data_IF_599493331627
#
_entry.id   IF_599493331627
#
_cell.length_a   1.000
_cell.length_b   1.000
_cell.length_c   1.000
_cell.angle_alpha   90.00
_cell.angle_beta   90.00
_cell.angle_gamma   90.00
#
_symmetry.space_group_name_H-M   'P 1'
#
loop_
_entity.id
_entity.type
_entity.pdbx_description
1 polymer ?
#
# COMPACT_ATOMS: atom_id res chain seq x y z
N UNK A 1 7.93 -20.88 14.14
CA UNK A 1 7.39 -22.12 12.76
C UNK A 1 5.81 -21.01 12.87
N UNK A 2 5.12 -21.15 13.47
CA UNK A 2 3.65 -20.13 12.77
C UNK A 2 3.89 -18.68 12.13
N UNK A 3 4.14 -17.96 12.93
CA UNK A 3 4.40 -16.38 12.48
C UNK A 3 5.17 -16.35 11.64
N UNK A 4 6.51 -17.12 11.51
CA UNK A 4 7.06 -17.34 10.11
C UNK A 4 6.04 -17.57 9.04
N UNK A 5 5.25 -18.60 8.69
CA UNK A 5 4.87 -19.69 7.41
C UNK A 5 3.70 -17.95 7.63
N UNK A 6 3.16 -17.80 8.44
CA UNK A 6 1.97 -17.01 8.00
C UNK A 6 2.30 -15.67 7.61
N UNK A 7 3.72 -14.89 7.98
CA UNK A 7 4.35 -13.72 7.24
C UNK A 7 4.65 -14.18 5.99
N UNK A 8 5.54 -15.55 5.81
CA UNK A 8 5.89 -15.72 3.88
C UNK A 8 4.68 -15.75 3.76
N UNK A 9 3.45 -16.43 4.22
CA UNK A 9 2.27 -16.39 3.52
C UNK A 9 0.85 -15.25 2.78
N UNK A 10 1.85 -13.93 4.12
CA UNK A 10 1.18 -13.08 3.62
C UNK A 10 2.06 -12.05 2.45
N UNK A 11 3.23 -12.06 2.79
CA UNK A 11 4.16 -11.64 1.94
C UNK A 11 4.16 -11.92 0.49
N UNK A 12 3.48 -13.46 0.04
CA UNK A 12 3.14 -13.65 -1.22
C UNK A 12 1.82 -13.36 -1.29
N UNK A 13 0.94 -12.98 -0.53
CA UNK A 13 -0.75 -12.83 -1.15
C UNK A 13 -0.61 -11.89 -1.23
N UNK A 14 -0.43 -11.14 0.19
CA UNK A 14 -0.78 -9.21 -0.30
C UNK A 14 -0.43 -8.88 -1.61
N UNK A 15 0.41 -9.20 -1.86
CA UNK A 15 1.02 -8.09 -3.39
C UNK A 15 0.11 -8.81 -4.70
N UNK A 16 -0.41 -9.83 -4.81
CA UNK A 16 -1.44 -10.73 -5.76
C UNK A 16 -2.72 -9.72 -5.24
N UNK A 17 -3.63 -9.85 -4.49
CA UNK A 17 -4.49 -9.01 -4.35
C UNK A 17 -4.62 -7.73 -4.41
N UNK A 18 -3.40 -6.97 -3.86
CA UNK A 18 -3.13 -5.60 -4.47
C UNK A 18 -2.55 -5.06 -5.93
N UNK A 19 -1.27 -5.64 -6.03
CA UNK A 19 -0.96 -5.15 -7.70
C UNK A 19 -1.42 -6.04 -8.64
N UNK A 20 -1.71 -7.65 -8.37
CA UNK A 20 -1.69 -8.37 -9.97
C UNK A 20 -2.92 -8.60 -10.15
N UNK A 21 -3.94 -8.32 -8.97
CA UNK A 21 -5.33 -8.72 -9.60
C UNK A 21 -6.01 -7.48 -10.17
N UNK A 22 -5.82 -6.70 -10.78
CA UNK A 22 -6.77 -5.65 -12.12
C UNK A 22 -6.46 -6.18 -13.18
N UNK A 23 -5.02 -5.97 -13.52
CA UNK A 23 -4.57 -6.68 -14.70
C UNK A 23 -4.56 -7.43 -15.30
N UNK A 24 -4.04 -8.76 -14.52
CA UNK A 24 -3.60 -9.75 -14.66
C UNK A 24 -4.59 -11.02 -14.62
N UNK A 25 -5.49 -10.71 -12.88
CA UNK A 25 -7.03 -10.87 -13.10
C UNK A 25 -7.76 -11.29 -14.26
N UNK A 26 -7.83 -9.44 -14.38
CA UNK A 26 -8.72 -9.11 -15.62
C UNK A 26 -8.09 -10.23 -16.95
N UNK A 27 -7.19 -9.94 -17.38
CA UNK A 27 -6.01 -10.78 -18.53
C UNK A 27 -6.44 -12.02 -18.72
N UNK A 28 -6.54 -12.99 -17.16
CA UNK A 28 -6.55 -14.53 -17.37
C UNK A 28 -7.63 -14.62 -17.45
N UNK A 29 -8.43 -14.03 -16.70
CA UNK A 29 -10.39 -14.18 -16.72
C UNK A 29 -11.06 -13.71 -18.33
N UNK A 30 -10.73 -12.84 -18.96
CA UNK A 30 -10.79 -12.61 -20.33
C UNK A 30 -10.53 -12.80 -21.27
N UNK A 31 -9.28 -14.13 -20.99
CA UNK A 31 -8.46 -14.95 -22.20
C UNK A 31 -9.54 -16.28 -22.17
N UNK A 32 -8.66 -16.67 -23.26
CA UNK A 32 -10.18 -18.50 -24.02
C UNK A 32 -9.45 -19.45 -23.09
N UNK A 33 -8.13 -19.55 -22.15
CA UNK A 33 -7.60 -20.45 -21.72
C UNK A 33 -8.55 -20.80 -20.17
N UNK A 34 -9.28 -21.75 -20.62
CA UNK A 34 -10.24 -22.35 -19.52
C UNK A 34 -9.39 -23.00 -18.81
N UNK A 35 -8.66 -23.49 -18.99
CA UNK A 35 -7.49 -24.52 -17.83
C UNK A 35 -6.81 -23.24 -16.65
N UNK A 36 -6.32 -22.59 -17.44
CA UNK A 36 -5.61 -21.73 -16.86
C UNK A 36 -6.52 -20.46 -15.87
N UNK A 37 -7.54 -20.58 -15.91
CA UNK A 37 -9.07 -20.12 -15.51
C UNK A 37 -9.46 -20.53 -14.24
N UNK A 38 -9.48 -22.16 -14.66
CA UNK A 38 -9.92 -22.71 -13.37
C UNK A 38 -9.02 -22.93 -12.52
N UNK A 39 -7.53 -22.76 -12.88
CA UNK A 39 -6.14 -22.97 -11.72
C UNK A 39 -6.21 -21.53 -11.25
N UNK A 40 -6.61 -20.64 -11.87
CA UNK A 40 -6.04 -19.51 -11.31
C UNK A 40 -7.37 -19.02 -10.30
N UNK A 41 -8.95 -19.60 -10.68
CA UNK A 41 -9.79 -19.71 -9.49
C UNK A 41 -9.77 -20.96 -8.12
N UNK A 42 -9.40 -21.52 -8.50
CA UNK A 42 -8.50 -22.72 -6.98
C UNK A 42 -7.86 -22.49 -6.77
N UNK A 43 -6.76 -21.40 -7.50
CA UNK A 43 -5.66 -21.06 -6.68
C UNK A 43 -5.85 -19.80 -5.46
N UNK A 44 -7.02 -19.12 -6.06
CA UNK A 44 -7.44 -18.06 -4.88
C UNK A 44 -8.04 -18.46 -3.96
N UNK A 45 -8.98 -19.61 -3.87
CA UNK A 45 -10.08 -20.70 -3.21
C UNK A 45 -8.55 -21.05 -1.86
N UNK A 46 -7.61 -21.66 -2.83
CA UNK A 46 -6.93 -22.04 -1.55
C UNK A 46 -5.98 -21.30 -0.51
N UNK A 47 -5.64 -20.04 -1.28
CA UNK A 47 -5.02 -18.69 -0.71
C UNK A 47 -6.01 -18.22 0.19
N UNK A 48 -7.48 -18.06 -0.12
CA UNK A 48 -8.28 -17.47 0.99
C UNK A 48 -8.58 -19.15 2.58
N UNK A 49 -8.60 -19.93 1.83
CA UNK A 49 -8.22 -21.57 3.04
C UNK A 49 -7.69 -21.39 3.89
N UNK A 50 -6.10 -21.27 3.20
CA UNK A 50 -5.08 -21.01 3.93
C UNK A 50 -5.10 -19.72 4.71
N UNK A 51 -5.62 -18.39 4.14
CA UNK A 51 -5.31 -17.29 4.86
C UNK A 51 -6.67 -17.76 6.35
N UNK A 52 -8.26 -18.46 5.97
CA UNK A 52 -8.80 -18.89 6.92
C UNK A 52 -7.92 -19.61 8.12
N UNK A 53 -7.33 -20.66 7.74
CA UNK A 53 -7.03 -21.75 8.90
C UNK A 53 -5.60 -20.39 9.63
N UNK A 54 -4.87 -19.58 9.06
CA UNK A 54 -3.79 -19.33 9.76
C UNK A 54 -4.29 -18.27 10.80
N UNK A 55 -5.89 -17.64 10.69
CA UNK A 55 -6.75 -16.72 11.09
C UNK A 55 -7.32 -17.61 12.81
N UNK A 56 -7.55 -18.73 12.08
CA UNK A 56 -7.85 -19.61 13.11
C UNK A 56 -6.94 -20.33 14.20
N UNK A 57 -5.95 -20.73 13.46
CA UNK A 57 -4.98 -20.60 14.53
C UNK A 57 -3.83 -19.76 15.45
N UNK A 58 -4.43 -18.37 14.70
CA UNK A 58 -4.30 -17.37 15.81
C UNK A 58 -4.84 -17.24 16.98
N UNK A 59 -6.32 -17.97 17.20
CA UNK A 59 -7.29 -17.68 17.77
C UNK A 59 -6.72 -18.94 18.91
N UNK A 60 -6.96 -20.18 18.42
CA UNK A 60 -7.51 -21.26 19.55
C UNK A 60 -5.45 -21.42 19.61
N UNK A 61 -4.83 -20.98 19.24
CA UNK A 61 -3.34 -21.75 19.95
C UNK A 61 -2.79 -23.02 19.61
N UNK A 62 -4.01 -23.93 18.80
CA UNK A 62 -4.02 -24.91 18.63
C UNK A 62 -3.33 -25.11 16.79
N UNK A 63 -2.48 -25.80 16.96
CA UNK A 63 -1.64 -25.97 15.21
C UNK A 63 -2.61 -27.15 14.49
N UNK A 64 -3.77 -26.65 13.93
CA UNK A 64 -3.46 -27.76 12.83
C UNK A 64 -2.45 -27.67 11.66
N UNK A 65 -1.43 -28.57 12.02
CA UNK A 65 -0.13 -28.20 11.21
C UNK A 65 -0.52 -28.94 10.14
N UNK A 66 -0.92 -29.80 9.76
CA UNK A 66 -0.92 -30.79 8.25
C UNK A 66 -1.75 -30.42 7.58
N UNK A 67 -3.18 -29.57 8.04
CA UNK A 67 -3.86 -28.72 6.79
C UNK A 67 -3.34 -27.83 6.16
N UNK A 68 -2.39 -26.99 7.01
CA UNK A 68 -1.63 -25.65 6.87
C UNK A 68 -0.79 -26.10 5.99
N UNK A 69 0.03 -27.10 5.97
CA UNK A 69 0.78 -27.68 5.26
C UNK A 69 0.67 -28.30 3.52
N UNK A 70 -0.82 -29.05 3.94
CA UNK A 70 -1.30 -29.49 2.31
C UNK A 70 -2.06 -28.45 1.78
N UNK A 71 -2.29 -27.46 2.19
CA UNK A 71 -2.64 -25.98 1.65
C UNK A 71 -1.47 -25.73 1.15
N UNK A 72 -0.38 -25.36 1.84
CA UNK A 72 0.52 -24.70 1.07
C UNK A 72 1.19 -25.28 -0.20
N UNK A 73 1.36 -26.74 0.11
CA UNK A 73 1.81 -27.19 -0.70
C UNK A 73 0.71 -26.78 -2.15
N UNK A 74 -0.13 -27.08 -1.83
CA UNK A 74 -1.33 -26.83 -3.32
C UNK A 74 -1.21 -25.62 -4.12
N UNK A 75 -0.88 -25.00 -2.81
CA UNK A 75 -0.47 -23.54 -3.44
C UNK A 75 0.67 -23.56 -4.55
N UNK A 76 1.56 -23.93 -4.19
CA UNK A 76 3.02 -23.55 -4.92
C UNK A 76 2.60 -24.56 -6.14
N UNK A 77 1.76 -25.93 -5.78
CA UNK A 77 1.70 -26.55 -7.08
C UNK A 77 0.98 -25.78 -8.29
N UNK A 78 -0.21 -25.10 -7.70
CA UNK A 78 -0.51 -24.57 -8.90
C UNK A 78 -0.10 -23.12 -9.31
N UNK A 79 0.80 -22.75 -8.61
CA UNK A 79 1.68 -21.48 -9.04
C UNK A 79 2.71 -21.82 -9.81
N UNK A 80 3.30 -23.25 -9.75
CA UNK A 80 3.74 -24.02 -10.56
C UNK A 80 3.54 -24.20 -11.71
N UNK A 81 1.42 -24.62 -12.18
CA UNK A 81 1.23 -25.37 -13.43
C UNK A 81 1.07 -23.69 -14.26
N UNK A 82 0.66 -22.88 -13.68
CA UNK A 82 0.13 -21.56 -14.16
C UNK A 82 1.78 -20.68 -14.63
N UNK A 83 2.72 -21.03 -13.68
CA UNK A 83 4.12 -20.33 -14.06
C UNK A 83 4.51 -20.76 -15.10
N UNK A 84 4.09 -22.21 -15.76
CA UNK A 84 4.41 -23.03 -16.83
C UNK A 84 3.61 -22.64 -18.16
N UNK A 85 2.37 -22.36 -17.77
CA UNK A 85 1.56 -22.14 -18.91
C UNK A 85 1.81 -20.30 -18.97
N UNK A 86 2.11 -19.69 -18.44
CA UNK A 86 2.14 -17.99 -18.90
C UNK A 86 3.50 -17.21 -18.46
N UNK A 87 4.01 -16.83 -19.50
CA UNK A 87 5.26 -15.73 -18.98
C UNK A 87 4.82 -14.57 -18.39
N UNK A 88 3.76 -14.63 -18.21
CA UNK A 88 3.51 -12.95 -17.23
C UNK A 88 3.28 -13.72 -16.25
N UNK A 89 2.97 -15.11 -15.52
CA UNK A 89 3.69 -15.50 -13.77
C UNK A 89 5.38 -15.43 -13.68
N UNK A 90 5.48 -15.43 -14.34
CA UNK A 90 7.45 -16.01 -14.84
C UNK A 90 7.70 -14.67 -14.18
N UNK A 91 7.30 -13.80 -14.78
CA UNK A 91 8.08 -12.32 -14.74
C UNK A 91 7.67 -11.57 -13.16
N UNK A 92 6.80 -12.48 -12.83
CA UNK A 92 6.39 -11.15 -11.21
C UNK A 92 7.07 -12.28 -10.17
N UNK A 93 7.47 -13.13 -10.66
CA UNK A 93 7.80 -14.15 -9.49
C UNK A 93 9.45 -14.49 -9.42
N UNK A 94 9.81 -14.07 -10.41
CA UNK A 94 11.73 -14.34 -10.47
C UNK A 94 12.64 -13.58 -9.92
N UNK A 95 12.45 -12.12 -9.14
CA UNK A 95 13.48 -11.65 -8.35
C UNK A 95 13.20 -11.17 -6.64
N UNK A 96 11.87 -11.51 -6.03
CA UNK A 96 11.21 -11.27 -4.93
C UNK A 96 11.83 -12.22 -3.89
N UNK A 97 11.66 -11.61 -2.85
CA UNK A 97 12.38 -11.82 -1.27
C UNK A 97 11.01 -13.22 -0.80
N UNK A 98 11.05 -13.96 -0.82
CA UNK A 98 9.95 -14.93 -0.67
C UNK A 98 9.66 -15.64 0.62
N UNK A 99 10.87 -14.76 1.33
CA UNK A 99 11.09 -14.83 2.86
C UNK A 99 10.79 -14.17 3.81
N UNK A 100 10.47 -14.26 4.83
CA UNK A 100 10.78 -13.10 5.97
C UNK A 100 12.15 -12.95 6.54
N UNK A 101 12.87 -14.09 6.38
CA UNK A 101 14.54 -14.27 6.94
C UNK A 101 15.64 -13.57 5.54
N UNK A 102 15.09 -13.53 4.24
CA UNK A 102 16.04 -13.00 3.32
C UNK A 102 15.44 -11.08 3.55
N UNK A 103 14.19 -11.13 3.69
CA UNK A 103 13.50 -9.42 4.46
C UNK A 103 14.46 -9.54 5.18
N UNK A 104 14.75 -10.14 6.68
CA UNK A 104 15.54 -9.76 7.48
C UNK A 104 17.01 -9.30 7.31
N UNK A 105 17.82 -10.03 6.57
CA UNK A 105 18.63 -9.64 6.09
C UNK A 105 18.91 -8.22 4.78
N UNK A 106 18.19 -7.67 4.72
CA UNK A 106 17.88 -6.43 3.77
C UNK A 106 17.79 -5.16 4.96
N UNK A 107 17.67 -5.61 6.06
CA UNK A 107 17.45 -4.15 7.32
C UNK A 107 18.68 -4.01 7.79
N UNK A 108 18.88 -2.90 7.95
CA UNK A 108 19.93 -2.40 8.96
C UNK A 108 19.43 -2.46 10.52
N UNK A 109 20.45 -1.91 11.48
CA UNK A 109 20.03 -2.61 12.87
C UNK A 109 19.31 -1.54 13.05
N UNK A 110 18.91 -0.26 12.74
CA UNK A 110 17.74 0.78 13.16
C UNK A 110 16.49 0.25 12.75
N UNK A 111 16.61 -0.21 11.64
CA UNK A 111 15.56 -0.61 10.63
C UNK A 111 14.33 -1.75 11.50
N UNK A 112 13.12 -1.52 11.31
CA UNK A 112 12.40 -2.92 11.09
C UNK A 112 11.38 -2.98 9.97
N UNK A 113 10.49 -3.48 9.30
CA UNK A 113 9.59 -3.87 8.98
C UNK A 113 8.43 -4.27 9.58
N UNK A 114 7.38 -3.96 8.86
CA UNK A 114 5.70 -4.60 9.82
C UNK A 114 5.05 -4.39 8.63
N UNK A 115 4.56 -5.60 8.66
CA UNK A 115 3.38 -6.19 8.09
C UNK A 115 2.32 -6.13 9.17
N UNK A 116 1.35 -5.21 8.79
CA UNK A 116 0.07 -5.42 9.23
C UNK A 116 -0.73 -6.13 8.50
N UNK A 117 -2.16 -6.75 9.36
CA UNK A 117 -3.07 -7.99 8.76
C UNK A 117 -4.15 -7.64 9.47
N UNK A 118 -5.53 -7.26 8.95
CA UNK A 118 -6.56 -7.04 9.02
C UNK A 118 -7.17 -8.61 9.42
N UNK A 119 -7.51 -9.11 10.56
CA UNK A 119 -8.50 -10.62 10.22
C UNK A 119 -9.86 -10.41 10.96
N UNK A 120 -10.53 -11.06 9.72
CA UNK A 120 -12.21 -11.13 10.28
C UNK A 120 -12.39 -12.71 11.01
N UNK A 121 -12.71 -12.49 11.98
CA UNK A 121 -12.64 -13.56 13.10
C UNK A 121 -13.95 -13.97 13.23
N UNK A 122 -15.06 -13.56 13.07
CA UNK A 122 -16.29 -14.40 12.67
C UNK A 122 -17.16 -13.20 11.70
N UNK A 123 -17.60 -13.96 11.10
CA UNK A 123 -18.83 -13.79 9.83
C UNK A 123 -20.05 -13.08 9.98
N UNK A 124 -20.19 -13.97 11.36
CA UNK A 124 -21.85 -13.80 11.81
C UNK A 124 -21.87 -12.65 12.90
N UNK A 125 -20.88 -12.30 14.15
CA UNK A 125 -20.83 -11.68 15.18
C UNK A 125 -20.13 -10.46 14.85
N UNK A 126 -19.49 -10.62 13.71
CA UNK A 126 -18.60 -9.27 12.78
C UNK A 126 -17.02 -9.12 13.66
N UNK A 127 -16.48 -9.92 14.77
CA UNK A 127 -15.24 -9.86 15.09
C UNK A 127 -14.58 -9.53 14.56
N UNK A 128 -13.56 -8.41 14.53
CA UNK A 128 -12.03 -7.66 13.98
C UNK A 128 -11.28 -7.38 14.74
N UNK A 129 -9.90 -8.43 14.38
CA UNK A 129 -8.65 -8.13 14.91
C UNK A 129 -7.94 -7.80 14.07
N UNK A 130 -6.82 -6.91 14.60
CA UNK A 130 -5.28 -6.50 13.75
C UNK A 130 -4.00 -7.30 14.18
N UNK A 131 -3.15 -7.72 13.70
CA UNK A 131 -2.15 -8.19 14.16
C UNK A 131 -1.17 -7.39 13.33
N UNK A 132 -0.05 -7.05 13.64
CA UNK A 132 1.20 -6.52 13.33
C UNK A 132 2.50 -7.65 13.44
N UNK A 133 2.83 -8.01 12.57
CA UNK A 133 4.06 -8.81 12.42
C UNK A 133 5.10 -8.16 12.04
N UNK A 134 6.15 -8.11 13.35
CA UNK A 134 7.24 -7.18 13.19
C UNK A 134 8.23 -8.04 12.89
N UNK A 135 9.25 -7.40 12.41
CA UNK A 135 11.27 -8.09 11.92
C UNK A 135 11.78 -6.67 12.08
N UNK A 136 13.04 -7.58 12.68
CA UNK A 136 14.36 -6.45 12.96
C UNK A 136 15.13 -7.16 12.74
N UNK A 137 16.16 -6.86 12.14
CA UNK A 137 17.81 -7.56 12.30
C UNK A 137 18.05 -8.29 13.48
N UNK A 138 18.58 -9.10 13.33
CA UNK A 138 19.02 -10.70 14.15
C UNK A 138 18.01 -11.27 15.11
N UNK A 139 16.83 -10.95 14.84
CA UNK A 139 15.78 -11.61 15.42
C UNK A 139 15.27 -13.47 14.94
N UNK A 140 15.51 -14.24 15.30
CA UNK A 140 15.41 -15.15 14.77
C UNK A 140 13.43 -15.72 14.91
N UNK A 141 12.67 -15.30 15.03
CA UNK A 141 11.26 -15.12 14.46
C UNK A 141 10.74 -13.59 14.18
N UNK A 142 9.92 -13.85 13.73
CA UNK A 142 8.99 -12.20 13.82
C UNK A 142 8.16 -12.05 15.16
N UNK A 143 8.37 -10.85 15.60
CA UNK A 143 7.46 -10.34 16.99
C UNK A 143 5.57 -10.61 16.53
N UNK A 144 4.97 -10.97 17.12
CA UNK A 144 3.19 -10.30 16.93
C UNK A 144 2.93 -9.20 18.01
N UNK A 145 2.18 -8.40 17.29
CA UNK A 145 1.37 -7.28 18.23
C UNK A 145 -0.14 -7.71 17.91
N UNK A 146 -0.69 -7.83 19.13
CA UNK A 146 -2.63 -7.68 18.56
C UNK A 146 -3.19 -7.08 18.95
N UNK A 147 -4.07 -6.22 18.64
CA UNK A 147 -5.02 -5.38 18.44
C UNK A 147 -6.92 -6.13 18.10
N UNK A 148 -7.22 -6.34 19.83
CA UNK A 148 -8.25 -6.74 19.84
C UNK A 148 -9.82 -6.38 19.55
N UNK A 149 -9.64 -4.83 19.62
CA UNK A 149 -10.54 -4.59 19.46
C UNK A 149 -10.53 -3.35 18.03
N UNK A 150 -10.09 -4.40 16.99
CA UNK A 150 -10.22 -3.73 15.78
C UNK A 150 -11.54 -3.08 14.93
N UNK A 151 -13.16 -3.33 15.40
CA UNK A 151 -13.87 -3.04 15.05
C UNK A 151 -13.88 -1.60 15.48
N UNK A 152 -13.65 -1.52 16.78
CA UNK A 152 -13.31 -0.08 17.38
C UNK A 152 -12.53 0.69 16.97
N UNK A 153 -11.09 0.02 16.63
CA UNK A 153 -10.39 1.05 15.87
C UNK A 153 -10.90 1.46 14.16
N UNK A 154 -12.15 0.71 13.63
CA UNK A 154 -12.35 1.32 12.07
C UNK A 154 -13.53 1.68 12.25
N UNK A 155 -13.93 2.11 13.41
CA UNK A 155 -15.35 2.87 13.65
C UNK A 155 -15.31 4.40 14.84
N UNK A 156 -15.38 4.28 15.84
CA UNK A 156 -15.05 5.04 17.15
C UNK A 156 -13.77 5.65 16.63
N UNK A 157 -13.16 4.81 17.07
CA UNK A 157 -11.55 5.60 17.12
C UNK A 157 -11.20 6.13 16.05
N UNK A 158 -11.23 5.68 14.71
CA UNK A 158 -11.26 6.44 13.38
C UNK A 158 -12.09 7.36 13.04
N UNK A 159 -13.56 7.52 13.14
CA UNK A 159 -14.08 9.07 13.26
C UNK A 159 -13.73 9.87 14.24
N UNK A 160 -12.81 9.87 15.49
CA UNK A 160 -12.19 10.58 16.36
C UNK A 160 -11.15 10.74 15.61
N UNK A 161 -9.83 10.00 14.83
CA UNK A 161 -8.84 10.56 14.36
C UNK A 161 -9.43 11.65 13.23
N UNK A 162 -10.13 11.18 12.79
CA UNK A 162 -10.78 12.01 11.25
C UNK A 162 -11.24 13.58 11.45
N UNK A 163 -11.88 13.35 12.65
CA UNK A 163 -12.31 14.45 13.47
C UNK A 163 -11.71 15.45 13.73
N UNK A 164 -10.52 14.76 15.10
CA UNK A 164 -9.12 15.69 15.39
C UNK A 164 -8.43 16.27 14.35
N UNK A 165 -8.47 15.79 13.49
CA UNK A 165 -7.21 15.81 11.95
C UNK A 165 -8.59 17.18 11.26
N UNK A 166 -9.31 17.40 11.16
CA UNK A 166 -10.60 17.93 10.57
C UNK A 166 -10.83 19.48 10.91
N UNK A 167 -11.16 19.46 12.33
CA UNK A 167 -10.94 20.77 13.41
C UNK A 167 -9.82 20.80 13.92
N UNK A 168 -8.33 20.34 13.38
CA UNK A 168 -7.49 20.78 14.04
C UNK A 168 -7.07 20.20 15.50
N UNK A 169 -7.58 19.62 15.83
CA UNK A 169 -7.71 19.31 17.28
C UNK A 169 -6.57 17.91 18.22
N UNK A 170 -5.95 18.62 19.15
CA UNK A 170 -4.77 17.72 19.18
C UNK A 170 -5.29 16.54 19.79
N UNK A 171 -4.95 15.23 18.66
CA UNK A 171 -4.70 14.15 19.27
C UNK A 171 -4.17 13.57 20.30
N UNK A 172 -4.58 13.31 21.15
CA UNK A 172 -3.87 12.68 22.50
C UNK A 172 -4.38 11.17 22.44
N UNK A 173 -5.34 10.94 21.98
CA UNK A 173 -5.71 9.23 22.23
C UNK A 173 -5.12 8.42 20.97
N UNK A 174 -5.07 8.71 19.58
CA UNK A 174 -4.73 7.87 18.42
C UNK A 174 -3.61 7.00 18.55
N UNK A 175 -2.54 7.75 19.00
CA UNK A 175 -1.33 6.97 19.22
C UNK A 175 -1.23 5.86 20.15
N UNK A 176 -2.33 6.00 21.15
CA UNK A 176 -2.34 4.76 22.10
C UNK A 176 -2.79 3.96 21.52
N UNK A 177 -4.00 4.13 20.79
CA UNK A 177 -4.82 3.11 19.86
C UNK A 177 -4.27 1.98 18.93
N UNK A 178 -3.36 3.24 18.08
CA UNK A 178 -3.01 2.76 16.65
C UNK A 178 -1.20 1.89 17.03
N UNK A 179 -0.35 2.97 18.25
CA UNK A 179 0.75 2.66 17.50
C UNK A 179 1.88 1.92 19.11
N UNK A 180 1.53 2.68 20.50
CA UNK A 180 2.00 2.44 21.79
C UNK A 180 1.91 0.57 22.01
N UNK A 181 1.44 -0.12 21.33
CA UNK A 181 1.53 -1.53 21.76
C UNK A 181 2.39 -1.74 20.81
N UNK A 182 2.49 -1.08 19.34
CA UNK A 182 3.69 -1.39 18.66
C UNK A 182 5.39 -1.23 19.55
N UNK A 183 5.23 0.09 19.64
CA UNK A 183 6.15 0.95 20.09
C UNK A 183 7.55 0.06 20.95
N UNK A 184 6.51 -0.58 21.90
CA UNK A 184 7.04 -1.08 22.40
C UNK A 184 7.81 -2.57 22.69
N UNK A 185 8.35 -2.89 21.17
CA UNK A 185 8.70 -3.59 20.62
C UNK A 185 9.87 -3.24 19.78
N UNK A 186 9.93 -1.67 19.63
CA UNK A 186 11.06 -1.08 18.07
C UNK A 186 11.75 0.01 19.31
N UNK A 187 12.63 -0.61 20.05
CA UNK A 187 13.82 -0.06 20.58
C UNK A 187 14.62 -0.22 19.54
N UNK A 188 15.63 1.22 19.66
CA UNK A 188 16.57 1.70 18.70
C UNK A 188 15.98 1.55 17.42
N UNK A 189 15.17 1.20 17.30
CA UNK A 189 14.30 1.59 15.87
C UNK A 189 14.57 3.30 15.36
N UNK A 190 14.94 3.40 14.37
CA UNK A 190 14.48 5.09 13.50
C UNK A 190 13.82 5.05 12.25
N UNK A 191 13.99 3.79 11.66
CA UNK A 191 12.96 3.92 10.42
C UNK A 191 12.26 2.61 10.23
N UNK A 192 11.35 2.73 9.51
CA UNK A 192 9.58 2.22 9.85
C UNK A 192 9.36 1.37 7.89
N UNK A 193 9.56 0.40 7.98
CA UNK A 193 9.13 -0.11 6.44
C UNK A 193 7.65 -0.49 7.11
N UNK A 194 6.31 0.01 6.61
CA UNK A 194 5.40 0.00 7.05
C UNK A 194 4.18 -0.51 5.63
N UNK A 195 3.58 -1.95 5.90
CA UNK A 195 2.58 -2.42 5.11
C UNK A 195 1.59 -2.64 5.53
N UNK A 196 0.72 -1.38 4.94
CA UNK A 196 -0.59 -1.30 5.93
C UNK A 196 -2.34 -2.29 5.73
N UNK A 197 -2.47 -2.29 6.49
CA UNK A 197 -4.21 -3.26 5.70
C UNK A 197 -5.34 -2.50 6.97
N UNK A 198 -6.42 -2.84 5.93
CA UNK A 198 -7.85 -2.20 6.76
C UNK A 198 -7.62 -0.64 7.19
N UNK A 199 -7.81 -0.44 8.36
CA UNK A 199 -7.85 0.81 9.10
C UNK A 199 -6.37 1.69 8.81
N UNK A 200 -5.69 0.78 8.99
CA UNK A 200 -3.83 1.64 9.17
C UNK A 200 -3.95 2.10 7.47
N UNK A 201 -4.54 1.77 6.52
CA UNK A 201 -4.76 2.54 5.57
C UNK A 201 -4.97 3.79 5.06
N UNK A 202 -6.06 4.49 6.02
CA UNK A 202 -6.37 5.48 6.07
C UNK A 202 -6.16 5.90 7.75
N UNK A 203 -4.96 5.75 8.31
CA UNK A 203 -4.24 6.67 9.48
C UNK A 203 -2.81 6.85 8.98
N UNK A 204 -2.81 8.11 9.13
CA UNK A 204 -1.20 8.91 9.45
C UNK A 204 -0.60 8.83 10.15
N UNK A 205 0.48 7.11 9.94
CA UNK A 205 1.09 6.91 11.54
C UNK A 205 2.30 8.19 11.90
N UNK A 206 2.67 9.09 10.90
CA UNK A 206 3.42 9.93 10.86
C UNK A 206 2.76 11.29 11.60
N UNK A 207 1.59 11.24 11.75
CA UNK A 207 0.75 12.63 12.36
C UNK A 207 0.40 12.14 13.84
N UNK A 208 0.50 10.73 14.22
CA UNK A 208 -0.24 10.53 15.63
C UNK A 208 0.93 11.15 16.67
N UNK A 209 0.21 11.79 17.67
CA UNK A 209 0.70 12.41 18.52
C UNK A 209 1.56 11.61 20.44
N UNK A 210 2.06 11.68 20.07
CA UNK A 210 3.01 10.78 21.79
C UNK A 210 2.72 11.79 22.92
N UNK A 211 1.87 11.44 23.76
CA UNK A 211 1.65 12.36 24.98
C UNK A 211 2.48 12.42 25.98
N UNK A 212 2.95 10.84 25.93
CA UNK A 212 4.49 10.88 27.33
C UNK A 212 5.24 11.88 26.64
N UNK A 213 5.78 11.60 25.33
CA UNK A 213 6.96 12.27 25.05
C UNK A 213 6.95 13.49 24.67
N UNK A 214 5.63 14.22 24.25
CA UNK A 214 5.35 15.33 23.81
C UNK A 214 6.13 15.89 22.44
N UNK A 215 5.77 14.72 22.12
CA UNK A 215 5.95 14.88 20.02
C UNK A 215 5.50 13.99 18.81
N UNK A 216 5.34 14.23 17.65
CA UNK A 216 4.73 13.40 16.65
C UNK A 216 5.70 12.83 16.51
N UNK A 217 4.57 11.24 15.88
CA UNK A 217 5.85 10.13 15.55
C UNK A 217 7.00 10.20 14.14
N UNK A 218 6.59 11.39 13.72
CA UNK A 218 7.28 11.87 12.08
C UNK A 218 9.11 12.44 12.89
N UNK A 219 8.59 12.73 14.25
CA UNK A 219 9.84 13.43 15.06
C UNK A 219 10.64 12.27 15.45
N UNK A 220 10.26 10.95 15.53
CA UNK A 220 10.40 9.89 15.95
C UNK A 220 11.03 8.72 14.73
N UNK A 221 10.14 8.89 13.89
CA UNK A 221 10.54 7.88 12.87
C UNK A 221 10.41 7.80 11.80
N UNK A 222 11.47 7.88 10.67
CA UNK A 222 11.23 7.75 9.51
C UNK A 222 10.50 7.16 8.81
N UNK A 223 9.08 7.30 8.43
CA UNK A 223 8.46 6.07 7.30
C UNK A 223 8.56 5.91 6.36
N UNK A 224 8.33 4.56 5.66
CA UNK A 224 8.01 4.70 4.62
C UNK A 224 6.92 3.37 4.13
N UNK A 225 5.90 3.87 3.73
CA UNK A 225 4.42 2.92 3.37
C UNK A 225 5.26 2.05 2.14
N UNK A 226 4.97 1.08 2.03
CA UNK A 226 4.77 -0.02 1.15
C UNK A 226 3.47 -1.15 0.97
N UNK A 227 3.31 -1.19 -0.66
CA UNK A 227 2.18 -1.72 -0.73
C UNK A 227 2.68 -3.61 -0.42
N UNK A 228 3.43 -3.65 -0.56
CA UNK A 228 3.91 -5.10 0.27
C UNK A 228 5.53 -5.17 0.64
N UNK A 229 5.83 -5.46 1.83
CA UNK A 229 7.21 -5.49 2.24
C UNK A 229 8.41 -6.79 1.28
N UNK A 230 7.62 -7.32 0.29
CA UNK A 230 8.75 -7.58 -0.70
C UNK A 230 9.03 -6.41 -1.38
N UNK A 231 8.99 -5.38 -1.65
CA UNK A 231 9.28 -4.19 -2.00
C UNK A 231 10.47 -3.88 -1.53
N UNK A 232 11.27 -4.21 -0.51
CA UNK A 232 12.48 -3.96 0.20
C UNK A 232 13.71 -4.87 -0.48
N UNK A 233 13.39 -5.66 -1.44
CA UNK A 233 14.12 -6.56 -2.12
C UNK A 233 14.54 -6.08 -3.46
N UNK A 234 13.72 -5.23 -4.20
CA UNK A 234 13.80 -4.63 -5.33
C UNK A 234 14.50 -3.27 -5.50
N UNK A 235 14.56 -2.48 -4.16
CA UNK A 235 15.00 -1.59 -4.24
C UNK A 235 16.89 -1.09 -5.15
N UNK A 236 16.93 -0.95 -6.05
CA UNK A 236 18.27 -0.87 -6.66
C UNK A 236 17.95 0.67 -6.61
N UNK A 237 18.53 1.15 -5.28
CA UNK A 237 18.87 2.60 -4.89
C UNK A 237 19.75 3.07 -6.31
N UNK A 238 19.61 3.77 -7.18
CA UNK A 238 20.28 4.54 -8.26
C UNK A 238 21.06 5.51 -7.32
N UNK A 239 22.79 5.65 -7.04
CA UNK A 239 22.82 6.28 -6.32
C UNK A 239 23.08 7.93 -6.70
N UNK A 240 22.83 7.14 -8.42
CA UNK A 240 23.13 8.91 -9.34
C UNK A 240 21.87 9.50 -9.37
N UNK A 241 21.39 10.51 -8.66
CA UNK A 241 20.47 11.51 -9.34
C UNK A 241 20.47 12.55 -9.94
N UNK A 242 19.97 12.32 -11.52
CA UNK A 242 19.94 12.76 -12.33
C UNK A 242 19.49 14.57 -12.12
N UNK A 243 19.91 15.59 -12.21
CA UNK A 243 19.80 16.66 -11.76
C UNK A 243 18.77 17.49 -12.67
N UNK A 244 17.37 16.89 -13.33
CA UNK A 244 16.61 17.11 -14.37
C UNK A 244 15.22 16.89 -13.41
N UNK A 245 14.29 17.80 -13.62
CA UNK A 245 13.57 18.36 -12.70
C UNK A 245 11.99 18.13 -13.87
N UNK A 246 10.97 17.71 -13.82
CA UNK A 246 9.93 18.28 -14.37
C UNK A 246 8.99 18.61 -13.06
N UNK A 247 8.19 19.70 -13.32
CA UNK A 247 7.03 20.38 -12.49
C UNK A 247 6.16 21.12 -12.83
N UNK A 248 4.92 20.02 -12.96
CA UNK A 248 3.69 20.24 -13.47
C UNK A 248 2.37 21.11 -12.27
N UNK A 249 2.28 22.66 -12.61
CA UNK A 249 1.29 23.12 -11.77
C UNK A 249 0.33 23.45 -12.48
N UNK A 250 -1.16 24.12 -11.78
CA UNK A 250 -2.03 25.16 -12.46
C UNK A 250 -2.48 24.38 -13.79
N UNK A 251 -2.64 23.05 -14.04
CA UNK A 251 -3.40 22.90 -15.15
C UNK A 251 -4.78 23.15 -15.69
N UNK A 252 -4.84 23.56 -16.76
CA UNK A 252 -6.01 24.42 -17.51
C UNK A 252 -7.17 23.02 -18.07
N UNK A 253 -8.23 23.15 -16.91
CA UNK A 253 -9.26 22.31 -16.74
C UNK A 253 -10.41 22.30 -18.26
N UNK A 254 -9.95 23.48 -18.59
CA UNK A 254 -11.04 23.94 -19.57
C UNK A 254 -12.56 24.21 -19.09
N UNK A 255 -12.29 25.40 -18.22
CA UNK A 255 -13.71 25.62 -17.12
C UNK A 255 -13.96 26.70 -18.01
N UNK A 256 -13.64 27.36 -18.91
CA UNK A 256 -14.02 28.37 -19.46
C UNK A 256 -14.74 28.63 -20.85
N UNK A 257 -14.49 27.58 -21.79
CA UNK A 257 -15.01 27.48 -23.18
C UNK A 257 -16.00 26.05 -22.89
N UNK A 258 -17.40 27.07 -23.40
CA UNK A 258 -18.49 25.78 -23.90
C UNK A 258 -17.82 25.14 -25.26
N UNK A 259 -16.88 24.67 -25.36
CA UNK A 259 -16.91 23.98 -26.77
C UNK A 259 -16.86 22.35 -26.28
N UNK A 260 -17.93 21.79 -27.11
CA UNK A 260 -18.68 21.04 -26.86
C UNK A 260 -17.95 19.74 -27.86
N UNK A 261 -16.89 18.65 -26.92
CA UNK A 261 -16.76 17.90 -27.90
C UNK A 261 -15.39 16.90 -27.03
N UNK A 262 -15.55 16.75 -25.71
CA UNK A 262 -14.86 15.35 -24.85
C UNK A 262 -14.83 15.76 -23.89
N UNK A 263 -14.27 16.92 -23.02
CA UNK A 263 -13.97 17.42 -22.13
C UNK A 263 -15.53 16.95 -20.86
N UNK A 264 -16.48 16.99 -21.55
CA UNK A 264 -18.04 17.38 -20.75
C UNK A 264 -18.26 15.73 -20.16
N UNK A 265 -17.82 14.68 -21.32
CA UNK A 265 -18.24 13.44 -20.79
C UNK A 265 -17.07 13.28 -19.46
N UNK A 266 -16.35 13.49 -19.65
CA UNK A 266 -15.05 13.44 -18.04
C UNK A 266 -16.02 13.93 -16.82
N UNK A 267 -16.12 15.13 -17.24
CA UNK A 267 -16.60 16.26 -16.14
C UNK A 267 -17.94 15.54 -15.99
N UNK A 268 -19.03 15.09 -16.82
CA UNK A 268 -20.07 14.31 -16.51
C UNK A 268 -19.66 12.76 -16.21
N UNK A 269 -18.72 12.32 -15.94
CA UNK A 269 -18.22 10.84 -15.38
C UNK A 269 -18.05 11.43 -13.94
N UNK A 270 -16.89 11.94 -13.86
CA UNK A 270 -16.64 12.93 -12.61
C UNK A 270 -17.55 13.29 -11.41
N UNK A 271 -18.58 14.22 -12.39
CA UNK A 271 -19.65 14.92 -11.66
C UNK A 271 -18.97 15.77 -10.79
N UNK A 272 -17.55 16.43 -11.24
CA UNK A 272 -16.84 17.16 -9.96
C UNK A 272 -16.70 18.37 -11.00
N UNK A 273 -16.94 19.64 -10.81
CA UNK A 273 -15.98 21.01 -11.45
C UNK A 273 -14.77 21.43 -10.47
N UNK A 274 -13.36 21.51 -11.52
CA UNK A 274 -12.04 21.15 -11.31
C UNK A 274 -12.00 23.05 -11.47
N UNK A 275 -12.36 23.76 -9.88
CA UNK A 275 -11.64 24.91 -9.52
C UNK A 275 -10.37 25.47 -10.10
N UNK A 276 -9.45 26.22 -10.35
CA UNK A 276 -8.74 26.83 -10.43
C UNK A 276 -7.89 26.84 -9.63
N UNK A 277 -6.69 26.19 -8.96
CA UNK A 277 -5.83 25.88 -7.79
C UNK A 277 -4.68 27.00 -8.13
N UNK A 278 -4.62 28.56 -8.41
CA UNK A 278 -3.66 29.85 -8.44
C UNK A 278 -2.75 29.56 -7.31
N UNK A 279 -2.51 28.46 -5.90
CA UNK A 279 -1.58 28.52 -5.43
C UNK A 279 -0.70 27.38 -5.86
N UNK A 280 -1.09 26.46 -6.44
CA UNK A 280 -0.16 25.83 -7.46
C UNK A 280 0.46 25.96 -8.43
N UNK A 281 0.27 27.17 -9.08
CA UNK A 281 1.40 28.17 -10.21
C UNK A 281 2.49 28.67 -9.42
N UNK A 282 2.30 29.52 -7.91
CA UNK A 282 3.07 30.16 -7.13
C UNK A 282 4.04 29.08 -7.28
N UNK A 283 3.90 27.92 -6.09
CA UNK A 283 5.05 26.94 -5.86
C UNK A 283 5.43 26.22 -6.66
N UNK A 284 5.09 25.68 -7.97
CA UNK A 284 5.89 25.18 -9.65
C UNK A 284 6.90 26.66 -9.06
N UNK A 285 6.59 27.73 -9.55
CA UNK A 285 7.35 28.88 -10.14
C UNK A 285 8.60 28.97 -9.03
N UNK A 286 7.94 29.17 -7.57
CA UNK A 286 9.09 28.89 -6.42
C UNK A 286 9.88 27.50 -6.16
N UNK A 287 9.34 26.60 -6.64
CA UNK A 287 10.60 25.32 -6.94
C UNK A 287 11.29 25.26 -7.57
N UNK A 288 10.70 25.95 -8.84
CA UNK A 288 12.09 26.35 -10.30
C UNK A 288 12.91 27.30 -9.77
N UNK A 289 12.37 28.30 -9.14
CA UNK A 289 13.72 29.49 -9.00
C UNK A 289 14.36 28.30 -7.64
N UNK A 290 14.37 27.49 -6.49
CA UNK A 290 15.31 27.00 -5.90
C UNK A 290 15.93 26.22 -6.51
N UNK A 291 15.75 25.02 -7.59
CA UNK A 291 16.07 24.19 -8.46
C UNK A 291 17.10 24.42 -9.16
N UNK A 292 17.13 25.72 -10.31
CA UNK A 292 17.68 26.33 -10.75
C UNK A 292 18.83 27.01 -10.08
N UNK A 293 18.78 27.31 -8.68
CA UNK A 293 19.83 28.11 -8.14
C UNK A 293 20.77 27.22 -7.76
N UNK A 294 20.47 26.00 -7.35
CA UNK A 294 20.84 24.24 -7.27
C UNK A 294 21.42 23.50 -8.42
N UNK A 295 21.39 24.53 -9.67
CA UNK A 295 22.19 24.04 -11.51
C UNK A 295 20.99 22.73 -11.52
N UNK A 296 20.14 22.86 -11.22
CA UNK A 296 18.90 21.64 -11.99
C UNK A 296 18.74 22.19 -13.31
N UNK A 297 18.52 21.24 -14.29
CA UNK A 297 17.85 21.28 -15.70
C UNK A 297 16.02 21.16 -14.94
N UNK A 298 15.34 22.56 -15.61
CA UNK A 298 13.89 22.34 -15.01
C UNK A 298 12.93 22.90 -15.72
N UNK A 299 12.36 21.91 -16.31
CA UNK A 299 11.19 21.56 -16.99
C UNK A 299 9.63 21.89 -15.90
N UNK A 300 9.16 23.31 -16.59
CA UNK A 300 8.02 23.62 -16.10
C UNK A 300 6.82 23.52 -16.89
N UNK A 301 5.94 22.72 -16.59
CA UNK A 301 4.86 22.52 -17.14
C UNK A 301 3.51 23.62 -16.29
N UNK A 302 3.00 24.71 -16.89
CA UNK A 302 1.49 25.68 -16.37
C UNK A 302 0.70 25.21 -17.42
N UNK A 303 -0.52 25.21 -16.90
CA UNK A 303 -1.91 26.05 -17.86
C UNK A 303 -2.12 24.87 -18.78
N UNK A 304 -2.07 25.80 -20.46
CA UNK A 304 -2.54 24.46 -21.31
C UNK A 304 -0.89 23.75 -21.76
N UNK A 305 0.08 23.79 -21.13
CA UNK A 305 1.39 22.87 -21.09
C UNK A 305 1.16 21.90 -20.46
N UNK A 306 0.48 21.97 -19.14
CA UNK A 306 0.15 20.94 -17.95
C UNK A 306 -0.64 19.64 -18.55
N UNK A 307 -0.54 18.99 -19.71
CA UNK A 307 -1.10 18.15 -20.24
C UNK A 307 -0.68 16.67 -19.68
N UNK A 308 -1.66 15.74 -19.80
CA UNK A 308 -1.44 14.32 -19.67
C UNK A 308 -0.24 13.66 -20.46
N UNK A 309 -0.18 14.36 -21.69
CA UNK A 309 1.06 13.81 -22.97
C UNK A 309 2.07 14.37 -22.31
N UNK A 310 2.27 15.63 -21.75
CA UNK A 310 3.63 15.92 -21.42
C UNK A 310 4.28 15.38 -20.61
N UNK A 311 3.42 14.97 -19.49
CA UNK A 311 3.46 14.77 -18.20
C UNK A 311 4.03 12.67 -18.38
N UNK A 312 3.49 12.27 -19.47
CA UNK A 312 3.72 10.83 -19.89
C UNK A 312 5.47 10.77 -20.16
N UNK A 313 5.54 12.05 -21.38
CA UNK A 313 6.69 12.07 -22.00
C UNK A 313 7.87 12.61 -20.94
N UNK A 314 8.08 13.26 -19.45
CA UNK A 314 8.70 12.94 -18.60
C UNK A 314 9.49 11.76 -18.41
N UNK A 315 10.68 11.60 -18.80
CA UNK A 315 11.49 10.10 -18.28
C UNK A 315 12.54 10.84 -17.97
N UNK A 316 13.41 10.19 -17.09
CA UNK A 316 14.69 9.72 -16.33
C UNK A 316 14.96 11.24 -15.61
N UNK A 317 13.48 11.67 -15.21
CA UNK A 317 13.63 12.92 -14.35
C UNK A 317 14.05 12.52 -12.56
N UNK A 318 15.02 13.36 -12.32
CA UNK A 318 15.44 13.10 -10.92
C UNK A 318 14.68 13.51 -9.64
N UNK A 319 13.41 14.56 -10.18
CA UNK A 319 12.70 14.99 -9.58
C UNK A 319 11.23 15.27 -9.78
N UNK A 320 10.08 14.85 -10.27
CA UNK A 320 8.86 14.66 -10.74
C UNK A 320 8.06 15.29 -9.47
N UNK A 321 7.67 16.54 -10.03
CA UNK A 321 6.85 17.21 -9.13
C UNK A 321 5.00 17.66 -9.58
N UNK A 322 4.21 17.33 -8.72
CA UNK A 322 2.64 17.88 -9.66
C UNK A 322 1.92 17.90 -8.59
N UNK A 323 1.19 19.52 -8.94
CA UNK A 323 0.85 20.25 -8.30
C UNK A 323 -0.85 20.52 -9.20
N UNK A 324 -1.93 19.09 -8.30
CA UNK A 324 -3.06 19.56 -9.78
C UNK A 324 -4.06 18.90 -8.43
N UNK A 325 -5.05 18.81 -8.75
CA UNK A 325 -6.39 17.96 -7.72
C UNK A 325 -6.17 16.38 -7.71
N UNK A 326 -6.33 16.05 -6.63
CA UNK A 326 -6.47 14.74 -6.92
C UNK A 326 -7.75 13.97 -6.65
N UNK A 327 -8.17 12.69 -7.41
CA UNK A 327 -10.00 12.53 -7.10
C UNK A 327 -9.15 11.15 -7.11
N UNK A 328 -10.60 10.28 -6.65
CA UNK A 328 -10.79 9.06 -6.63
C UNK A 328 -11.88 8.95 -7.53
N UNK A 329 -12.10 7.85 -8.46
CA UNK A 329 -13.35 7.78 -9.07
C UNK A 329 -13.14 5.86 -8.96
N UNK A 330 -14.02 5.51 -7.99
CA UNK A 330 -14.52 4.27 -7.66
C UNK A 330 -14.83 3.44 -9.04
N UNK A 331 -14.35 2.55 -9.11
CA UNK A 331 -14.86 1.58 -10.37
C UNK A 331 -16.06 1.03 -10.08
N UNK A 332 -17.10 1.60 -11.15
CA UNK A 332 -18.38 1.17 -11.18
C UNK A 332 -18.75 -0.08 -10.08
N UNK A 333 -19.60 -0.25 -9.65
CA UNK A 333 -20.03 -1.81 -9.68
C UNK A 333 -20.73 -2.50 -10.46
N UNK A 334 -19.75 -2.90 -10.91
CA UNK A 334 -20.22 -4.34 -11.92
C UNK A 334 -20.90 -5.79 -10.96
N UNK A 335 -21.52 -5.49 -10.83
CA UNK A 335 -22.72 -6.85 -10.10
C UNK A 335 -21.90 -7.63 -10.12
N UNK A 336 -21.69 -7.95 -8.76
CA UNK A 336 -20.98 -9.38 -8.11
C UNK A 336 -22.10 -10.42 -8.39
N UNK A 337 -22.55 -10.97 -9.92
CA UNK A 337 -23.51 -12.16 -9.61
C UNK A 337 -22.53 -12.90 -8.98
N UNK A 338 -22.46 -13.26 -7.62
CA UNK A 338 -22.32 -14.58 -6.93
C UNK A 338 -22.76 -15.81 -7.90
N UNK A 339 -21.89 -16.28 -8.54
CA UNK A 339 -22.06 -18.11 -8.77
C UNK A 339 -20.81 -19.13 -8.10
#
# INVERSE_FOLDING_TARGET
ALLSDLLNFRLATKALLLNSSTKIRQQILSGDDQLLKQQFTEWLQTKEALGKWYTQNLEAKNLNKPVIESLQLRVNELEKLMGTGSALFLNSSANEISTWQQLNTKLKPDEAAIEMIRLRLNYKNDSVVYAALIIKPNWTEPKLVLFANGLQMEDKEFKYYRNATKFNILNQRSYKMYWQPIEKVLTGVSTIYFSADGVYNKVNLASLYNTDKQQYLIDQYSFALLSNLKELGTRSVSTTVTKQATLLGAPDFGTTNNDAGGESKFRAMVGMDFQALPGTKLEVERITTLLKAQQWNVKQLLALEATEEQLKNAKHEGVLHIATHGFFVADGEQDEEVM
#
